data_IF_649267386231
#
_entry.id   IF_649267386231
#
_cell.length_a   1.000
_cell.length_b   1.000
_cell.length_c   1.000
_cell.angle_alpha   90.00
_cell.angle_beta   90.00
_cell.angle_gamma   90.00
#
_symmetry.space_group_name_H-M   'P 1'
#
loop_
_entity.id
_entity.type
_entity.pdbx_description
1 polymer ?
#
# COMPACT_ATOMS: atom_id res chain seq x y z
N UNK A 1 -17.18 -11.85 -0.79
CA UNK A 1 -17.20 -11.03 0.31
C UNK A 1 -15.16 -10.52 0.32
N UNK A 2 -14.08 -11.60 0.57
CA UNK A 2 -13.28 -11.19 1.15
C UNK A 2 -12.40 -10.74 -0.07
N UNK A 3 -12.46 -11.44 -1.32
CA UNK A 3 -11.38 -10.71 -2.30
C UNK A 3 -11.95 -9.19 -2.65
N UNK A 4 -13.06 -9.12 -2.53
CA UNK A 4 -13.79 -7.41 -2.97
C UNK A 4 -13.61 -6.62 -2.05
N UNK A 5 -13.29 -7.28 -0.67
CA UNK A 5 -12.79 -6.25 0.08
C UNK A 5 -11.00 -6.00 0.12
N UNK A 6 -10.47 -6.84 -0.21
CA UNK A 6 -9.13 -6.83 0.02
C UNK A 6 -8.79 -6.33 -1.68
N UNK A 7 -9.22 -6.05 -3.11
CA UNK A 7 -9.60 -5.86 -3.81
C UNK A 7 -9.41 -4.09 -3.75
N UNK A 8 -10.40 -3.21 -2.70
CA UNK A 8 -10.86 -2.19 -2.50
C UNK A 8 -9.79 -1.10 -1.60
N UNK A 9 -9.42 -2.12 -0.66
CA UNK A 9 -8.44 -2.09 -0.02
C UNK A 9 -7.20 -1.79 -0.62
N UNK A 10 -6.54 -2.43 -1.34
CA UNK A 10 -5.12 -2.30 -2.52
C UNK A 10 -5.62 -1.57 -3.50
N UNK A 11 -6.17 -1.04 -3.88
CA UNK A 11 -6.63 -0.08 -5.10
C UNK A 11 -6.77 1.29 -3.59
N UNK A 12 -7.12 1.95 -3.16
CA UNK A 12 -7.47 2.92 -2.06
C UNK A 12 -5.92 3.29 -2.26
N UNK A 13 -5.41 1.68 -1.41
CA UNK A 13 -4.17 2.34 -0.53
C UNK A 13 -3.45 2.57 -1.45
N UNK A 14 -3.23 1.80 -3.25
CA UNK A 14 -2.44 1.97 -4.14
C UNK A 14 -2.62 3.68 -4.66
N UNK A 15 -3.68 4.01 -4.83
CA UNK A 15 -4.38 5.70 -5.10
C UNK A 15 -3.40 6.71 -4.23
N UNK A 16 -3.88 6.14 -2.99
CA UNK A 16 -2.75 7.15 -1.56
C UNK A 16 -1.65 7.47 -2.15
N UNK A 17 -1.29 6.10 -2.20
CA UNK A 17 0.54 5.88 -2.54
C UNK A 17 0.80 6.96 -3.66
N UNK A 18 -0.05 6.54 -5.17
CA UNK A 18 0.28 7.70 -6.18
C UNK A 18 -0.08 9.11 -5.66
N UNK A 19 -0.83 9.56 -5.07
CA UNK A 19 -1.27 10.88 -4.63
C UNK A 19 -0.04 11.40 -3.94
N UNK A 20 0.81 10.60 -2.79
CA UNK A 20 1.49 10.93 -2.34
C UNK A 20 2.69 11.18 -3.30
N UNK A 21 3.10 10.07 -4.01
CA UNK A 21 4.67 10.39 -4.62
C UNK A 21 3.63 11.49 -5.53
N UNK A 22 2.36 11.65 -6.15
CA UNK A 22 2.76 12.92 -7.72
C UNK A 22 2.84 14.29 -6.38
N UNK A 23 2.70 14.57 -4.62
CA UNK A 23 3.00 15.90 -3.82
C UNK A 23 4.26 16.28 -4.57
N UNK A 24 4.22 18.09 -5.46
CA UNK A 24 5.20 18.75 -5.31
C UNK A 24 6.38 18.59 -4.26
N UNK A 25 5.82 18.47 -3.08
CA UNK A 25 6.93 18.69 -1.76
C UNK A 25 7.64 17.67 -1.32
N UNK A 26 7.83 16.25 -1.80
CA UNK A 26 8.33 14.99 -1.92
C UNK A 26 9.55 14.88 -2.25
N UNK A 27 11.10 15.07 -1.56
CA UNK A 27 11.51 15.19 -2.05
C UNK A 27 12.27 13.96 -2.53
N UNK A 28 13.03 13.39 -3.53
CA UNK A 28 14.11 12.14 -3.89
C UNK A 28 12.60 11.43 -4.41
N UNK A 29 11.56 11.62 -5.04
CA UNK A 29 10.06 10.59 -5.53
C UNK A 29 10.78 9.41 -6.00
N UNK A 30 11.88 9.28 -7.33
CA UNK A 30 12.31 8.25 -7.79
C UNK A 30 12.42 7.25 -6.86
N UNK A 31 13.86 7.78 -5.51
CA UNK A 31 13.47 6.69 -4.46
C UNK A 31 12.84 5.95 -3.61
N UNK A 32 11.57 7.11 -3.65
CA UNK A 32 10.34 6.26 -3.00
C UNK A 32 9.74 5.21 -3.34
N UNK A 33 9.40 5.99 -5.11
CA UNK A 33 8.90 4.91 -5.89
C UNK A 33 10.13 3.54 -6.04
N UNK A 34 11.23 3.44 -5.76
CA UNK A 34 11.78 2.63 -5.98
C UNK A 34 11.66 1.55 -4.47
N UNK A 35 11.58 2.31 -3.12
CA UNK A 35 11.13 1.39 -2.09
C UNK A 35 9.91 0.74 -1.95
N UNK A 36 8.65 1.73 -2.54
CA UNK A 36 7.78 0.82 -2.44
C UNK A 36 7.00 0.31 -3.74
N UNK A 37 8.04 -0.09 -4.96
CA UNK A 37 7.97 -1.24 -5.99
C UNK A 37 8.51 -2.79 -5.54
N UNK A 38 9.13 -2.24 -4.28
CA UNK A 38 10.36 -3.97 -3.63
C UNK A 38 9.51 -4.34 -3.97
N UNK A 39 8.08 -4.54 -2.99
CA UNK A 39 7.36 -5.71 -2.15
C UNK A 39 7.10 -6.35 -3.51
N UNK A 40 6.80 -5.71 -4.63
CA UNK A 40 6.07 -6.48 -5.81
C UNK A 40 6.95 -7.11 -6.81
N UNK A 41 8.40 -6.77 -6.81
CA UNK A 41 9.50 -6.97 -7.30
C UNK A 41 9.78 -8.40 -7.08
N UNK A 42 9.73 -8.55 -5.89
CA UNK A 42 9.66 -10.07 -5.00
C UNK A 42 8.17 -11.12 -5.70
N UNK A 43 8.69 -12.29 -6.11
CA UNK A 43 7.91 -13.40 -6.00
C UNK A 43 6.68 -13.37 -4.95
N UNK A 44 5.45 -13.46 -5.60
CA UNK A 44 4.71 -13.11 -4.32
C UNK A 44 4.64 -14.86 -3.27
N UNK A 45 4.94 -16.07 -3.97
CA UNK A 45 5.09 -16.94 -3.02
C UNK A 45 6.19 -16.92 -2.58
N UNK A 46 7.41 -16.50 -2.30
CA UNK A 46 8.54 -16.16 -1.66
C UNK A 46 7.61 -15.16 -0.37
N UNK A 47 7.67 -14.26 -0.44
CA UNK A 47 7.01 -13.20 0.33
C UNK A 47 5.53 -13.78 1.14
N UNK A 48 4.88 -14.85 0.78
CA UNK A 48 4.09 -15.20 1.70
C UNK A 48 4.92 -16.23 2.62
N UNK A 49 5.92 -16.92 2.32
CA UNK A 49 6.51 -17.71 2.56
C UNK A 49 7.66 -17.27 3.76
N UNK A 50 7.84 -16.33 3.51
CA UNK A 50 8.81 -14.96 4.59
C UNK A 50 7.95 -14.51 5.58
N UNK A 51 6.78 -14.19 5.32
CA UNK A 51 5.60 -13.70 6.23
C UNK A 51 4.99 -14.57 7.15
N UNK A 52 4.83 -16.06 6.27
CA UNK A 52 4.55 -17.11 7.54
C UNK A 52 5.57 -17.48 8.79
N UNK A 53 6.83 -17.31 8.35
CA UNK A 53 7.89 -17.24 9.57
C UNK A 53 8.12 -16.63 10.24
N UNK A 54 7.89 -15.04 9.74
CA UNK A 54 7.55 -13.77 10.84
C UNK A 54 6.70 -13.72 11.73
N UNK A 55 5.75 -14.68 11.03
CA UNK A 55 4.42 -14.28 12.05
C UNK A 55 3.83 -15.65 12.46
N UNK A 56 4.77 -16.89 12.58
CA UNK A 56 4.45 -17.73 13.85
C UNK A 56 4.61 -17.65 14.79
N UNK A 57 3.69 -18.08 15.71
CA UNK A 57 3.52 -18.21 17.03
C UNK A 57 5.17 -18.04 17.73
N UNK A 58 6.11 -18.40 17.31
CA UNK A 58 7.14 -18.67 17.84
C UNK A 58 8.03 -17.61 16.86
N UNK A 59 8.04 -16.81 16.07
CA UNK A 59 8.27 -16.00 14.76
C UNK A 59 8.74 -14.75 15.85
N UNK A 60 9.91 -14.19 14.96
CA UNK A 60 10.69 -13.03 15.31
C UNK A 60 9.79 -11.92 15.78
N UNK A 61 8.42 -11.94 15.23
CA UNK A 61 7.50 -10.81 15.57
C UNK A 61 6.72 -10.78 16.79
N UNK A 62 5.78 -11.90 16.93
CA UNK A 62 6.13 -12.57 18.56
C UNK A 62 7.30 -12.11 19.61
N UNK A 63 8.59 -12.83 19.06
CA UNK A 63 9.27 -12.60 19.95
C UNK A 63 9.71 -11.17 20.13
N UNK A 64 9.62 -10.07 19.36
CA UNK A 64 9.96 -8.65 19.65
C UNK A 64 8.78 -8.44 20.42
N UNK A 65 7.49 -8.85 20.41
CA UNK A 65 6.37 -8.02 20.77
C UNK A 65 6.54 -8.62 22.38
N UNK A 66 6.92 -9.94 22.68
CA UNK A 66 7.06 -10.25 23.97
C UNK A 66 8.27 -9.44 24.96
N UNK A 67 9.31 -9.32 23.92
CA UNK A 67 10.85 -8.30 24.39
C UNK A 67 9.80 -6.83 24.68
N UNK A 68 8.90 -6.66 24.42
CA UNK A 68 8.19 -5.08 24.97
C UNK A 68 7.32 -5.48 25.77
N UNK A 69 7.28 -6.61 26.59
CA UNK A 69 6.18 -6.98 26.95
C UNK A 69 4.84 -7.22 26.86
N UNK A 70 4.43 -7.29 25.60
CA UNK A 70 3.14 -7.97 24.95
C UNK A 70 3.30 -9.37 24.82
N UNK A 71 2.00 -9.58 25.28
CA UNK A 71 1.75 -11.05 24.69
C UNK A 71 1.66 -11.50 23.57
N UNK A 72 2.03 -12.87 23.17
CA UNK A 72 2.40 -13.58 21.97
C UNK A 72 0.42 -13.44 21.07
N UNK A 73 1.06 -12.67 19.86
CA UNK A 73 -0.28 -12.62 18.93
C UNK A 73 -0.70 -13.75 18.16
N UNK A 74 -1.57 -14.17 18.02
CA UNK A 74 -2.08 -15.77 16.93
C UNK A 74 -2.46 -15.13 16.01
N UNK A 75 -1.55 -14.15 15.34
CA UNK A 75 -1.79 -13.89 13.76
C UNK A 75 -2.09 -15.00 12.63
N UNK A 76 -1.62 -15.89 12.94
CA UNK A 76 -1.74 -17.03 11.60
C UNK A 76 -2.80 -18.25 12.39
N UNK A 77 -2.76 -17.97 13.80
CA UNK A 77 -4.00 -18.72 14.46
C UNK A 77 -5.37 -18.52 14.69
N UNK A 78 -5.18 -17.23 15.35
CA UNK A 78 -6.82 -16.93 15.35
C UNK A 78 -7.65 -16.53 14.29
N UNK A 79 -8.93 -17.11 13.90
CA UNK A 79 -9.20 -16.85 12.33
C UNK A 79 -9.49 -15.34 11.98
N UNK A 80 -9.93 -14.54 12.30
CA UNK A 80 -10.03 -12.80 12.79
C UNK A 80 -8.94 -12.09 12.71
N UNK A 81 -7.77 -12.76 12.81
CA UNK A 81 -6.85 -11.92 12.93
C UNK A 81 -5.92 -12.53 11.64
N UNK A 82 -5.95 -13.74 11.31
CA UNK A 82 -5.50 -14.36 10.26
C UNK A 82 -5.87 -13.67 9.16
N UNK A 83 -7.49 -13.80 8.82
CA UNK A 83 -8.13 -12.65 8.07
C UNK A 83 -7.27 -11.52 7.47
N UNK A 84 -7.45 -10.95 8.91
CA UNK A 84 -7.01 -9.26 8.61
C UNK A 84 -5.35 -9.20 8.29
N UNK A 85 -4.58 -10.34 8.93
CA UNK A 85 -3.23 -10.77 8.40
C UNK A 85 -3.16 -10.70 7.18
N UNK A 86 -3.66 -11.59 6.30
CA UNK A 86 -3.51 -11.91 5.11
C UNK A 86 -4.04 -10.92 4.15
N UNK A 87 -5.00 -10.48 4.43
CA UNK A 87 -5.70 -9.31 3.48
C UNK A 87 -4.58 -8.20 4.23
N UNK A 88 -3.66 -7.69 5.28
CA UNK A 88 -3.22 -6.19 5.07
C UNK A 88 -1.52 -6.70 4.07
N UNK A 89 -1.75 -8.27 4.60
CA UNK A 89 0.30 -8.67 2.95
C UNK A 89 -0.27 -8.32 1.61
N UNK A 90 -1.27 -9.01 1.51
CA UNK A 90 -1.68 -8.98 0.07
C UNK A 90 -2.21 -7.60 -0.33
N UNK A 91 -2.93 -6.57 0.34
CA UNK A 91 -2.73 -5.13 0.23
C UNK A 91 -1.04 -4.59 0.02
N UNK A 92 -0.29 -4.81 0.83
CA UNK A 92 1.21 -4.49 0.99
C UNK A 92 1.35 -5.09 -0.88
N UNK A 93 1.23 -5.98 -0.55
CA UNK A 93 2.16 -6.87 -2.18
C UNK A 93 1.60 -6.49 -3.46
N UNK A 94 0.15 -6.08 -3.49
CA UNK A 94 -0.80 -5.71 -4.60
C UNK A 94 -0.59 -3.69 -5.02
N UNK A 95 -0.58 -3.10 -3.79
CA UNK A 95 -0.62 -1.95 -4.31
C UNK A 95 0.62 -0.89 -4.97
N UNK A 96 1.70 -1.72 -5.03
CA UNK A 96 2.54 -0.85 -6.03
C UNK A 96 1.86 -1.28 -7.21
N UNK A 97 1.61 -2.38 -7.51
CA UNK A 97 1.24 -2.26 -9.02
C UNK A 97 -0.26 -1.36 -9.30
N UNK A 98 -0.92 -0.92 -8.22
CA UNK A 98 -1.80 0.13 -8.54
C UNK A 98 -1.74 1.57 -8.57
N UNK A 99 -0.56 1.82 -7.33
CA UNK A 99 0.07 3.05 -7.96
C UNK A 99 0.93 3.56 -8.80
N UNK A 100 1.20 2.23 -9.45
CA UNK A 100 1.85 2.41 -10.81
C UNK A 100 0.95 2.77 -11.74
N UNK A 101 -0.11 2.22 -11.78
CA UNK A 101 -1.14 2.54 -13.02
C UNK A 101 -1.73 4.14 -12.70
N UNK A 102 -2.33 4.50 -11.39
CA UNK A 102 -2.73 5.39 -11.34
C UNK A 102 -1.78 6.78 -11.81
N UNK A 103 -0.38 6.56 -10.67
CA UNK A 103 0.57 7.72 -11.18
C UNK A 103 0.53 7.54 -13.01
N UNK A 104 0.64 6.20 -13.52
CA UNK A 104 1.09 6.50 -15.14
C UNK A 104 -0.36 7.27 -15.79
N UNK A 105 -1.44 6.88 -15.59
CA UNK A 105 -2.92 7.64 -15.68
C UNK A 105 -2.81 8.81 -15.41
N UNK A 106 -2.43 9.15 -14.60
CA UNK A 106 -2.45 10.65 -14.18
C UNK A 106 -1.42 11.53 -14.89
N UNK A 107 -0.20 10.98 -15.07
CA UNK A 107 0.64 11.55 -15.86
C UNK A 107 0.22 11.62 -17.22
N UNK A 108 -0.83 11.06 -17.64
CA UNK A 108 -0.88 11.32 -18.92
C UNK A 108 -2.18 12.36 -19.41
N UNK A 109 -2.52 13.24 -17.89
CA UNK A 109 -3.87 14.08 -18.31
C UNK A 109 -3.38 15.13 -18.95
N UNK A 110 -3.85 15.67 -19.89
CA UNK A 110 -2.98 17.36 -20.04
C UNK A 110 -3.25 18.13 -19.08
N UNK A 111 -2.45 19.38 -19.13
CA UNK A 111 -2.43 20.03 -18.23
C UNK A 111 -3.18 21.45 -18.70
N UNK A 112 -3.96 21.51 -19.45
CA UNK A 112 -5.25 22.50 -20.09
C UNK A 112 -6.19 22.13 -19.04
N UNK A 113 -6.36 20.53 -19.04
CA UNK A 113 -7.57 20.61 -18.36
C UNK A 113 -7.70 20.89 -16.73
N UNK A 114 -6.38 20.91 -16.19
CA UNK A 114 -6.01 21.53 -14.81
C UNK A 114 -6.42 22.56 -14.74
N UNK A 115 -5.90 23.33 -15.42
CA UNK A 115 -5.96 24.85 -15.84
C UNK A 115 -7.40 25.37 -15.99
N UNK A 116 -7.64 24.74 -16.89
CA UNK A 116 -9.65 25.08 -17.06
C UNK A 116 -10.36 25.30 -15.84
N UNK A 117 -10.10 23.83 -14.73
CA UNK A 117 -10.54 23.37 -13.57
C UNK A 117 -10.31 24.56 -12.57
N UNK A 118 -8.91 25.40 -12.74
CA UNK A 118 -8.60 26.38 -11.52
C UNK A 118 -9.87 27.49 -11.71
N UNK A 119 -9.87 27.95 -13.50
CA UNK A 119 -10.72 28.97 -13.90
C UNK A 119 -11.97 28.77 -13.48
N UNK A 120 -12.17 27.38 -13.63
CA UNK A 120 -14.03 27.04 -13.12
C UNK A 120 -14.20 27.59 -11.75
N UNK A 121 -13.46 27.77 -10.81
CA UNK A 121 -13.61 27.53 -9.47
C UNK A 121 -14.01 26.23 -9.01
N UNK A 122 -13.48 25.31 -9.72
CA UNK A 122 -13.49 24.48 -8.40
C UNK A 122 -12.75 24.13 -7.37
N UNK A 123 -13.24 23.92 -6.42
CA UNK A 123 -13.05 24.68 -5.17
C UNK A 123 -11.35 23.82 -4.85
N UNK A 124 -10.55 24.12 -4.18
CA UNK A 124 -8.47 23.81 -3.90
C UNK A 124 -9.20 21.82 -2.80
N UNK A 125 -9.92 21.33 -2.94
CA UNK A 125 -10.01 19.90 -2.39
C UNK A 125 -8.31 19.47 -3.26
N UNK A 126 -7.70 18.92 -2.84
CA UNK A 126 -6.45 18.83 -3.61
C UNK A 126 -6.49 18.16 -5.27
N UNK A 127 -6.00 19.66 -5.83
CA UNK A 127 -5.75 19.20 -7.51
C UNK A 127 -4.99 19.14 -7.64
N UNK A 128 -4.56 17.31 -7.91
CA UNK A 128 -3.51 16.83 -8.15
C UNK A 128 -2.74 16.73 -8.99
N UNK A 129 -1.43 17.70 -9.20
CA UNK A 129 -1.04 18.40 -10.26
C UNK A 129 -0.67 17.48 -11.15
#
# INVERSE_FOLDING_TARGET
>A
MGFFLQLLCTCSFGFLLALALENKKIIAKKAWRVVFILPYAIPAFVTLLIFRLLLNGIGPVNSTLNSWGIDSIGFLSDPLIAKMTVIAVSVWVGAPYFMLLITGAMTNIPRDLYEASEVDGASKFPTVP
#
